data_IF_485719425750
#
_entry.id   IF_485719425750
#
_cell.length_a   1.000
_cell.length_b   1.000
_cell.length_c   1.000
_cell.angle_alpha   90.00
_cell.angle_beta   90.00
_cell.angle_gamma   90.00
#
_symmetry.space_group_name_H-M   'P 1'
#
loop_
_entity.id
_entity.type
_entity.pdbx_description
1 polymer ?
#
# COMPACT_ATOMS: atom_id res chain seq x y z
N UNK A 1 11.38 1.99 -6.28
CA UNK A 1 9.65 2.15 -7.22
C UNK A 1 8.71 2.49 -5.90
N UNK A 2 7.71 2.98 -6.02
CA UNK A 2 6.52 3.38 -5.15
C UNK A 2 5.31 2.75 -5.65
N UNK A 3 4.58 2.59 -4.99
CA UNK A 3 2.94 2.36 -5.29
C UNK A 3 2.37 3.07 -4.50
N UNK A 4 1.32 3.25 -5.02
CA UNK A 4 0.19 4.24 -4.28
C UNK A 4 -1.04 3.34 -3.86
N UNK A 5 -1.73 3.24 -3.03
CA UNK A 5 -3.20 1.95 -2.93
C UNK A 5 -3.95 2.66 -1.92
N UNK A 6 -4.84 2.32 -1.33
CA UNK A 6 -5.84 2.13 -0.31
C UNK A 6 -6.62 0.96 -0.04
N UNK A 7 -6.64 0.73 0.84
CA UNK A 7 -7.67 -0.43 1.48
C UNK A 7 -9.21 -0.37 0.99
N UNK A 8 -9.69 0.77 0.98
CA UNK A 8 -10.43 0.99 0.40
C UNK A 8 -11.46 0.92 -0.97
N UNK A 9 -9.96 0.61 -2.01
CA UNK A 9 -9.97 1.04 -3.12
C UNK A 9 -10.05 -0.58 -3.67
N UNK A 10 -11.28 -1.24 -4.62
CA UNK A 10 -11.90 -2.15 -4.81
C UNK A 10 -10.44 -2.65 -6.21
N UNK A 11 -9.84 -1.96 -6.77
CA UNK A 11 -9.14 -2.26 -7.95
C UNK A 11 -7.66 -2.37 -7.25
N UNK A 12 -7.41 -1.96 -6.01
CA UNK A 12 -5.90 -1.95 -5.09
C UNK A 12 -6.11 -3.29 -4.51
N UNK A 13 -7.25 -3.45 -4.25
CA UNK A 13 -7.53 -5.15 -3.71
C UNK A 13 -7.45 -6.09 -4.40
N UNK A 14 -7.98 -5.87 -5.87
CA UNK A 14 -7.63 -7.07 -7.06
C UNK A 14 -6.25 -7.05 -7.27
N UNK A 15 -5.66 -5.89 -7.49
CA UNK A 15 -4.17 -5.96 -8.08
C UNK A 15 -3.31 -6.65 -6.83
N UNK A 16 -3.79 -6.69 -5.41
CA UNK A 16 -2.80 -7.03 -4.42
C UNK A 16 -3.76 -8.49 -4.01
N UNK A 17 -5.06 -8.97 -4.08
CA UNK A 17 -5.21 -10.20 -3.62
C UNK A 17 -5.74 -10.76 -5.11
N UNK A 18 -5.92 -10.43 -6.21
CA UNK A 18 -6.17 -11.40 -7.41
C UNK A 18 -5.13 -11.43 -8.31
N UNK A 19 -4.63 -10.45 -8.33
CA UNK A 19 -3.32 -10.64 -9.86
C UNK A 19 -2.19 -9.94 -9.19
N UNK A 20 -1.71 -10.11 -7.39
CA UNK A 20 -0.93 -10.39 -7.28
C UNK A 20 0.20 -9.35 -7.86
N UNK A 21 0.24 -7.96 -8.60
CA UNK A 21 0.99 -7.51 -9.16
C UNK A 21 2.20 -6.51 -8.17
N UNK A 22 1.87 -6.00 -7.12
CA UNK A 22 2.84 -5.67 -5.75
C UNK A 22 3.69 -6.95 -5.92
N UNK A 23 3.68 -7.99 -5.60
CA UNK A 23 4.33 -9.40 -5.65
C UNK A 23 5.09 -9.48 -6.82
N UNK A 24 4.60 -9.76 -7.76
CA UNK A 24 5.07 -10.12 -8.99
C UNK A 24 6.63 -9.18 -9.31
N UNK A 25 5.74 -7.52 -9.36
CA UNK A 25 6.54 -6.39 -9.29
C UNK A 25 7.89 -6.52 -8.33
N UNK A 26 7.90 -6.88 -7.24
CA UNK A 26 8.75 -6.64 -5.96
C UNK A 26 9.90 -7.97 -6.52
N UNK A 27 8.97 -9.33 -7.06
CA UNK A 27 10.14 -10.19 -7.62
C UNK A 27 11.21 -9.76 -9.06
N UNK A 28 10.57 -8.96 -9.50
CA UNK A 28 11.53 -9.03 -10.83
C UNK A 28 11.95 -7.55 -10.55
N UNK A 29 12.05 -7.03 -9.51
CA UNK A 29 13.00 -5.81 -9.12
C UNK A 29 14.27 -6.25 -8.69
N UNK A 30 15.35 -5.73 -9.40
CA UNK A 30 16.93 -5.76 -8.63
C UNK A 30 17.14 -6.09 -7.34
N UNK A 31 18.23 -6.82 -6.70
CA UNK A 31 18.23 -7.15 -5.62
C UNK A 31 18.25 -5.39 -5.02
N UNK A 32 19.20 -5.00 -5.31
CA UNK A 32 19.49 -3.40 -4.82
C UNK A 32 18.59 -2.11 -4.95
N UNK A 33 17.51 -2.73 -5.58
CA UNK A 33 15.63 -2.25 -5.69
C UNK A 33 14.67 -2.32 -4.68
N UNK A 34 14.18 -0.46 -3.96
CA UNK A 34 13.48 -1.02 -3.15
C UNK A 34 12.06 -0.55 -3.68
N UNK A 35 11.42 -1.70 -3.37
CA UNK A 35 10.02 -1.15 -3.44
C UNK A 35 9.19 -0.97 -2.11
N UNK A 36 8.16 0.07 -2.65
CA UNK A 36 7.50 0.92 -1.19
C UNK A 36 6.04 0.68 -1.58
N UNK A 37 5.17 0.79 -0.70
CA UNK A 37 3.75 0.52 -0.71
C UNK A 37 3.37 1.75 0.18
N UNK A 38 2.57 2.92 -0.40
CA UNK A 38 2.13 4.17 0.41
C UNK A 38 0.90 3.94 0.45
N UNK A 39 0.01 4.11 1.73
CA UNK A 39 -1.27 4.52 1.53
C UNK A 39 -1.39 5.97 1.42
N UNK A 40 -3.12 5.96 0.70
CA UNK A 40 -3.56 7.43 0.50
C UNK A 40 -4.57 8.04 1.74
N UNK A 41 -4.90 9.36 2.19
CA UNK A 41 -5.58 9.44 3.07
C UNK A 41 -7.54 9.86 2.19
N UNK A 42 -7.46 9.88 1.11
CA UNK A 42 -8.53 10.35 0.09
C UNK A 42 -9.72 9.51 -0.22
N UNK A 43 -9.57 8.12 0.11
CA UNK A 43 -10.37 7.31 0.35
C UNK A 43 -11.16 6.24 1.69
N UNK A 44 -12.37 6.55 2.16
CA UNK A 44 -12.83 6.50 2.79
C UNK A 44 -12.92 6.60 3.88
N UNK A 45 -13.91 6.12 5.57
CA UNK A 45 -14.00 6.91 6.34
C UNK A 45 -12.55 6.72 6.83
N UNK A 46 -12.07 5.73 7.55
CA UNK A 46 -11.06 5.47 8.18
C UNK A 46 -9.73 5.35 7.64
N UNK A 47 -9.64 6.49 6.27
CA UNK A 47 -8.47 6.55 5.54
C UNK A 47 -7.11 6.84 6.45
N UNK A 48 -7.48 7.40 7.23
CA UNK A 48 -6.00 8.27 7.37
C UNK A 48 -5.74 7.79 8.96
N UNK A 49 -6.59 6.66 9.29
CA UNK A 49 -6.25 5.85 10.34
C UNK A 49 -5.61 4.50 10.27
N UNK A 50 -5.95 4.18 8.66
CA UNK A 50 -5.56 3.11 7.39
C UNK A 50 -4.09 3.50 7.50
N UNK A 51 -3.60 5.01 6.75
CA UNK A 51 -2.30 5.26 6.75
C UNK A 51 -1.28 5.04 8.18
N UNK A 52 -1.84 5.38 9.18
CA UNK A 52 -1.08 5.57 10.48
C UNK A 52 -0.84 4.14 10.76
N UNK A 53 -2.07 3.28 11.04
CA UNK A 53 -1.77 1.91 10.70
C UNK A 53 -0.95 0.89 9.87
N UNK A 54 -0.94 1.11 8.37
CA UNK A 54 0.26 0.95 7.60
C UNK A 54 1.51 1.27 7.98
N UNK A 55 1.32 2.56 8.60
CA UNK A 55 2.86 2.65 8.40
C UNK A 55 3.44 2.72 9.94
N UNK A 56 2.65 1.88 11.08
CA UNK A 56 3.02 0.95 12.14
C UNK A 56 3.24 -0.43 11.23
N UNK A 57 2.46 -1.09 10.44
CA UNK A 57 2.88 -2.24 10.28
C UNK A 57 4.17 -2.11 9.68
N UNK A 58 4.61 -1.54 8.44
CA UNK A 58 5.71 -1.24 8.29
C UNK A 58 6.88 -0.84 8.96
N UNK A 59 6.68 -0.14 10.17
CA UNK A 59 7.38 0.51 11.43
C UNK A 59 8.24 -1.44 11.90
N UNK A 60 6.97 -2.38 12.08
CA UNK A 60 7.05 -3.69 13.12
C UNK A 60 7.28 -4.97 11.98
N UNK A 61 7.40 -4.45 10.49
CA UNK A 61 7.54 -5.22 9.49
C UNK A 61 6.55 -6.31 9.51
N UNK A 62 5.45 -6.43 9.81
CA UNK A 62 4.15 -7.22 9.56
C UNK A 62 2.92 -6.68 8.59
N UNK A 63 3.26 -6.41 7.79
CA UNK A 63 2.73 -5.34 6.54
C UNK A 63 1.96 -7.13 5.88
N UNK A 64 2.70 -8.20 5.52
CA UNK A 64 2.18 -9.47 4.73
C UNK A 64 0.97 -10.32 6.22
N UNK A 65 1.20 -9.47 7.70
CA UNK A 65 0.22 -10.34 8.38
C UNK A 65 -1.10 -9.76 8.30
N UNK A 66 -0.99 -8.28 8.34
CA UNK A 66 -2.28 -7.39 8.54
C UNK A 66 -2.87 -6.82 7.18
N UNK A 67 -2.06 -7.15 6.00
CA UNK A 67 -2.63 -6.44 4.55
C UNK A 67 -4.06 -6.90 4.22
N UNK A 68 -4.15 -8.21 4.32
CA UNK A 68 -5.41 -9.70 3.61
C UNK A 68 -6.15 -8.83 4.36
N UNK A 69 -6.43 -9.37 6.11
CA UNK A 69 -7.64 -8.54 6.73
C UNK A 69 -7.87 -6.98 6.83
N UNK A 70 -7.16 -6.04 6.91
CA UNK A 70 -7.38 -4.78 6.22
C UNK A 70 -7.99 -4.52 5.50
N UNK A 71 -7.87 -5.19 4.50
CA UNK A 71 -8.63 -5.27 2.92
C UNK A 71 -9.88 -5.70 2.40
N UNK A 72 -10.16 -7.10 3.50
CA UNK A 72 -11.37 -7.10 3.65
C UNK A 72 -12.25 -6.61 4.46
N UNK A 73 -11.67 -5.92 5.67
CA UNK A 73 -12.49 -5.30 6.60
C UNK A 73 -12.93 -3.85 5.91
N UNK A 74 -12.33 -2.98 4.86
CA UNK A 74 -12.20 -1.61 4.44
C UNK A 74 -13.08 -2.28 3.46
N UNK A 75 -13.16 -3.14 2.34
CA UNK A 75 -14.31 -3.34 1.27
C UNK A 75 -15.19 -3.92 1.78
N UNK A 76 -15.55 -4.61 2.92
CA UNK A 76 -16.49 -4.79 3.62
C UNK A 76 -17.30 -3.28 4.52
N UNK A 77 -16.73 -2.02 4.02
CA UNK A 77 -16.77 -0.87 4.88
C UNK A 77 -17.08 -1.41 6.57
N UNK A 78 -16.75 -2.13 6.88
CA UNK A 78 -16.77 -2.49 8.56
C UNK A 78 -15.68 -1.69 9.49
N UNK A 79 -14.85 -0.62 8.82
CA UNK A 79 -14.19 -0.51 9.88
C UNK A 79 -14.76 1.42 10.38
N UNK A 80 -14.77 1.53 11.85
CA UNK A 80 -15.44 2.56 12.73
C UNK A 80 -14.64 3.43 12.99
N UNK A 81 -13.38 3.02 13.48
CA UNK A 81 -12.46 3.69 13.98
C UNK A 81 -11.31 2.92 14.42
N UNK A 82 -10.14 3.49 15.05
CA UNK A 82 -8.84 3.59 15.38
C UNK A 82 -8.82 1.86 16.04
N UNK A 83 -10.00 1.70 17.00
CA UNK A 83 -9.94 0.23 17.64
C UNK A 83 -10.27 -0.64 16.63
N UNK A 84 -11.01 -0.72 16.06
CA UNK A 84 -11.73 -1.61 14.83
C UNK A 84 -10.16 -2.30 14.29
N UNK A 85 -9.45 -0.87 13.98
CA UNK A 85 -8.41 -1.52 13.03
C UNK A 85 -6.92 -2.14 13.61
N UNK A 86 -7.22 -1.82 15.53
CA UNK A 86 -6.26 -1.94 16.20
C UNK A 86 -7.12 -4.06 16.08
N UNK A 87 -8.09 -3.92 16.68
CA UNK A 87 -8.25 -5.63 16.75
C UNK A 87 -7.87 -6.16 15.59
N UNK A 88 -7.90 -5.89 14.58
CA UNK A 88 -6.87 -6.60 13.24
C UNK A 88 -5.75 -6.67 13.65
N UNK A 89 -5.24 -5.74 13.91
CA UNK A 89 -3.59 -6.10 14.51
C UNK A 89 -3.70 -7.09 15.53
N UNK A 90 -4.14 -6.58 16.34
CA UNK A 90 -4.52 -8.10 17.47
C UNK A 90 -4.42 -9.56 17.69
N UNK A 91 -5.85 -9.66 16.20
CA UNK A 91 -5.91 -11.18 16.06
C UNK A 91 -4.84 -11.86 15.09
N UNK A 92 -3.91 -10.84 14.18
CA UNK A 92 -2.93 -11.06 13.47
C UNK A 92 -1.50 -11.29 14.51
N UNK A 93 -1.66 -11.65 15.71
CA UNK A 93 -0.92 -11.37 16.87
C UNK A 93 0.11 -10.71 17.24
N UNK A 94 -0.10 -8.98 16.70
CA UNK A 94 0.23 -8.09 17.44
C UNK A 94 0.00 -7.74 18.77
N UNK A 95 0.91 -7.65 19.35
CA UNK A 95 0.60 -7.52 21.06
C UNK A 95 0.12 -6.13 21.09
N UNK A 96 -0.95 -6.06 22.23
CA UNK A 96 -1.37 -5.02 22.61
C UNK A 96 -0.28 -3.52 22.72
N UNK A 97 0.55 -4.07 23.73
CA UNK A 97 1.68 -3.09 23.62
C UNK A 97 2.27 -2.46 22.77
N UNK A 98 3.03 -3.90 21.57
CA UNK A 98 3.52 -3.21 20.28
C UNK A 98 2.61 -2.23 19.54
N UNK A 99 1.48 -2.72 19.44
CA UNK A 99 0.52 -1.46 19.41
C UNK A 99 0.26 -0.33 19.64
N UNK A 100 -0.03 0.17 20.74
CA UNK A 100 -1.01 1.09 21.62
C UNK A 100 0.45 1.74 21.59
N UNK A 101 1.91 1.30 22.32
CA UNK A 101 2.83 2.18 21.81
C UNK A 101 3.92 2.53 21.37
N UNK A 102 3.40 2.17 19.94
CA UNK A 102 3.98 2.67 18.69
C UNK A 102 2.72 3.29 17.31
N UNK A 103 1.69 3.06 17.65
CA UNK A 103 0.89 3.61 16.46
C UNK A 103 1.03 5.28 16.41
N UNK A 104 1.53 5.78 18.02
CA UNK A 104 1.97 7.57 18.11
C UNK A 104 3.13 7.73 17.98
N UNK A 105 3.91 6.68 18.02
CA UNK A 105 5.35 7.65 18.12
C UNK A 105 5.71 8.14 17.21
N UNK A 106 7.06 8.97 17.25
CA UNK A 106 7.84 9.75 16.12
C UNK A 106 7.81 8.74 15.03
N UNK A 107 8.53 7.91 15.21
CA UNK A 107 9.08 7.16 13.61
C UNK A 107 7.59 6.56 13.61
N UNK A 108 6.07 6.11 13.57
CA UNK A 108 5.13 6.53 12.73
C UNK A 108 4.63 7.58 12.45
N UNK A 109 4.61 8.63 13.25
CA UNK A 109 3.85 9.85 12.47
C UNK A 109 5.10 10.58 11.66
N UNK A 110 6.18 10.09 11.73
CA UNK A 110 7.57 10.50 10.42
C UNK A 110 6.72 9.83 9.12
N UNK A 111 6.67 8.22 9.82
CA UNK A 111 5.80 7.61 7.95
C UNK A 111 4.74 7.88 7.61
N UNK A 112 4.37 8.26 8.35
CA UNK A 112 2.68 9.35 8.22
C UNK A 112 3.12 10.16 7.40
N UNK A 113 3.60 10.72 7.71
CA UNK A 113 4.08 12.60 6.75
C UNK A 113 4.77 12.01 5.80
N UNK A 114 5.25 10.77 5.65
CA UNK A 114 6.04 10.24 4.59
C UNK A 114 5.05 9.92 3.06
N UNK A 115 4.44 9.44 3.59
CA UNK A 115 3.12 8.61 2.78
C UNK A 115 2.59 9.91 2.25
N UNK A 116 2.13 10.94 3.02
CA UNK A 116 1.44 12.24 2.78
C UNK A 116 2.40 13.13 1.67
N UNK A 117 3.29 13.01 2.07
CA UNK A 117 4.04 13.87 1.09
C UNK A 117 4.32 13.41 0.04
N UNK A 118 4.78 12.34 0.11
CA UNK A 118 4.77 12.02 -1.26
C UNK A 118 3.63 11.34 -2.51
N UNK A 119 2.62 11.43 -2.05
CA UNK A 119 1.21 11.22 -2.37
C UNK A 119 0.75 12.90 -3.02
N UNK A 120 1.48 13.50 -2.45
CA UNK A 120 1.32 15.47 -2.68
C UNK A 120 2.12 15.60 -3.50
N UNK A 121 3.31 15.25 -3.59
CA UNK A 121 4.46 15.46 -4.38
C UNK A 121 4.26 14.97 -5.90
N UNK A 122 4.14 13.55 -5.92
CA UNK A 122 3.33 12.79 -7.19
C UNK A 122 2.31 13.47 -7.56
N UNK A 123 1.54 14.08 -7.06
CA UNK A 123 0.02 14.47 -7.58
C UNK A 123 -0.77 13.73 -7.92
N UNK A 124 -1.14 12.43 -6.57
CA UNK A 124 -1.45 11.59 -6.64
C UNK A 124 -2.96 11.83 -6.64
N UNK A 125 -3.88 11.20 -7.97
CA UNK A 125 -5.58 11.68 -8.00
C UNK A 125 -6.18 10.29 -7.68
N UNK A 126 -5.28 9.23 -8.25
CA UNK A 126 -6.33 8.07 -7.84
C UNK A 126 -5.09 6.80 -7.78
N UNK A 127 -5.76 5.49 -7.62
CA UNK A 127 -5.19 4.68 -6.75
C UNK A 127 -5.63 3.35 -7.34
N UNK A 128 -4.89 2.21 -7.94
CA UNK A 128 -3.47 1.89 -7.68
C UNK A 128 -2.70 2.75 -8.54
N UNK A 129 -1.65 3.01 -7.88
CA UNK A 129 -1.02 3.94 -8.83
C UNK A 129 0.39 4.11 -8.56
N UNK A 130 1.47 3.34 -9.87
CA UNK A 130 2.89 3.33 -10.06
C UNK A 130 3.99 3.98 -9.97
N UNK A 131 4.89 4.08 -9.58
CA UNK A 131 5.96 5.05 -9.78
C UNK A 131 7.54 4.60 -9.75
N UNK A 132 7.92 4.27 -10.81
CA UNK A 132 9.27 3.97 -11.25
C UNK A 132 9.99 4.94 -11.48
N UNK A 133 11.54 4.88 -10.43
CA UNK A 133 12.68 5.99 -10.35
C UNK A 133 11.73 6.90 -9.68
N UNK A 134 10.69 7.23 -9.21
CA UNK A 134 10.15 9.01 -8.81
C UNK A 134 10.11 9.75 -10.04
N UNK A 135 10.11 8.89 -11.77
CA UNK A 135 9.95 9.69 -12.31
C UNK A 135 9.13 9.52 -13.61
N UNK A 136 9.05 7.95 -13.85
CA UNK A 136 8.10 7.37 -14.56
C UNK A 136 6.47 6.81 -13.98
N UNK A 137 5.57 7.31 -14.54
CA UNK A 137 4.58 6.58 -13.70
C UNK A 137 4.06 5.76 -14.72
N UNK A 138 3.30 4.42 -14.46
CA UNK A 138 2.61 3.58 -15.03
C UNK A 138 1.36 3.84 -15.64
N UNK A 139 0.63 3.43 -16.70
CA UNK A 139 -0.41 3.73 -17.15
C UNK A 139 -0.96 2.61 -17.44
N UNK A 140 -2.07 1.99 -16.90
CA UNK A 140 -2.60 1.14 -16.92
C UNK A 140 -3.66 0.80 -18.24
N UNK A 141 -4.01 1.87 -18.60
CA UNK A 141 -4.62 2.09 -19.90
C UNK A 141 -4.44 1.93 -20.93
N UNK A 142 -2.66 2.03 -21.46
CA UNK A 142 -2.01 1.78 -22.22
C UNK A 142 -1.89 -0.04 -22.35
N UNK A 143 -1.94 -0.18 -21.58
CA UNK A 143 -1.39 -2.11 -21.50
C UNK A 143 -2.55 -2.99 -22.23
N UNK A 144 -2.20 -4.07 -22.67
CA UNK A 144 -2.52 -5.29 -23.18
C UNK A 144 -3.86 -5.76 -21.94
N UNK A 145 -4.79 -5.81 -22.66
CA UNK A 145 -6.39 -6.09 -21.45
C UNK A 145 -5.82 -7.97 -21.42
N UNK A 146 -5.61 -8.66 -22.76
CA UNK A 146 -5.86 -10.22 -22.42
C UNK A 146 -4.27 -10.73 -21.67
N UNK A 147 -3.54 -9.70 -21.63
CA UNK A 147 -2.35 -10.42 -20.62
C UNK A 147 -1.54 -9.31 -20.00
N UNK A 148 -2.65 -8.55 -18.88
CA UNK A 148 -2.88 -6.94 -18.63
C UNK A 148 -1.38 -7.51 -17.16
N UNK A 149 -1.33 -8.75 -16.70
CA UNK A 149 -0.68 -8.62 -15.63
C UNK A 149 0.74 -8.84 -16.15
N UNK A 150 1.22 -9.54 -17.00
CA UNK A 150 2.48 -9.74 -17.66
C UNK A 150 3.26 -8.61 -18.39
N UNK A 151 2.01 -7.54 -19.00
CA UNK A 151 2.19 -6.40 -19.64
C UNK A 151 2.86 -5.13 -18.87
N UNK A 152 1.85 -5.56 -17.46
CA UNK A 152 2.03 -4.24 -15.96
C UNK A 152 3.64 -5.03 -15.61
N UNK A 153 4.33 -6.11 -15.65
CA UNK A 153 5.43 -6.49 -14.66
C UNK A 153 6.34 -5.90 -15.60
N UNK A 154 6.36 -6.55 -17.07
CA UNK A 154 6.88 -5.85 -18.41
C UNK A 154 7.35 -4.38 -18.66
N UNK A 155 6.30 -3.76 -18.36
CA UNK A 155 6.61 -2.50 -18.30
C UNK A 155 7.10 -1.34 -17.30
N UNK A 156 6.84 -1.91 -15.66
CA UNK A 156 7.35 -2.01 -14.56
C UNK A 156 9.17 -2.11 -15.11
N UNK A 157 9.49 -3.40 -15.21
CA UNK A 157 10.90 -3.51 -15.59
C UNK A 157 11.71 -2.97 -17.04
N UNK A 158 10.71 -2.64 -17.54
CA UNK A 158 11.41 -2.11 -19.12
C UNK A 158 12.00 -0.47 -18.24
N UNK A 159 11.39 0.32 -17.38
CA UNK A 159 11.01 1.23 -17.36
C UNK A 159 12.30 1.58 -16.07
N UNK A 160 12.38 1.02 -15.18
CA UNK A 160 13.80 0.27 -14.15
C UNK A 160 14.81 0.39 -14.77
N UNK A 161 15.09 -0.12 -15.98
CA UNK A 161 16.19 0.72 -17.55
C UNK A 161 16.45 1.65 -17.61
N UNK A 162 15.49 2.52 -17.31
CA UNK A 162 15.84 3.76 -18.26
C UNK A 162 15.74 5.13 -16.84
#
# INVERSE_FOLDING_TARGET
MIEFFSFYCPHCYAFEMEYHIPQQVAQALPKDAVFKQYHVNFLGRESENLTRAWALATLLGVEAKVKAPLFEAAQKDSLRSMADIRDIFLQQGITAEQFDSNINSFAVNGLVKKQENAATQFNIRGVPDFYVNGKYRVNPEGLNYDDFVKDYVETVTGLLQK
#
